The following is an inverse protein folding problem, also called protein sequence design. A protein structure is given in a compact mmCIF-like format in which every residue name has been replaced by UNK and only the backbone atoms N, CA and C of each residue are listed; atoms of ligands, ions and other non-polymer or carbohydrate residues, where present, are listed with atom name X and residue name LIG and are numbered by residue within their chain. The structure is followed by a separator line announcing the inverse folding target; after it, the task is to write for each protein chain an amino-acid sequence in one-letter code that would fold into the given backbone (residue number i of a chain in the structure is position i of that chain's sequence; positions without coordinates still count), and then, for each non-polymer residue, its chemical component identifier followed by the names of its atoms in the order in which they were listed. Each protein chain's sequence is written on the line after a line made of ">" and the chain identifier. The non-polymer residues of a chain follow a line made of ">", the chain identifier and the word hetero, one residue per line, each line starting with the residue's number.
data_IF_763996787912
#
_entry.id   IF_763996787912
#
_cell.length_a   1.000
_cell.length_b   1.000
_cell.length_c   1.000
_cell.angle_alpha   90.00
_cell.angle_beta   90.00
_cell.angle_gamma   90.00
#
_symmetry.space_group_name_H-M   'P 1'
#
loop_
_entity.id
_entity.type
_entity.pdbx_description
1 polymer ?
#
# COMPACT_ATOMS: atom_id res chain seq x y z
N UNK A 1 -2.22 2.07 9.28
CA UNK A 1 -2.95 3.38 8.53
C UNK A 1 -4.27 1.81 8.40
N UNK A 2 -3.77 1.42 6.89
CA UNK A 2 -4.83 0.62 6.01
C UNK A 2 -5.05 -0.51 6.79
N UNK A 3 -4.38 -1.06 7.47
CA UNK A 3 -4.34 -2.17 8.40
C UNK A 3 -5.80 -2.51 9.41
N UNK A 4 -5.25 -1.00 10.02
CA UNK A 4 -6.55 -0.39 11.41
C UNK A 4 -8.10 -0.26 10.94
N UNK A 5 -8.11 0.02 9.89
CA UNK A 5 -9.23 0.68 8.87
C UNK A 5 -9.55 -0.28 8.03
N UNK A 6 -9.21 -1.25 7.68
CA UNK A 6 -9.82 -2.31 7.15
C UNK A 6 -10.29 -3.41 8.47
N UNK A 7 -9.69 -3.38 9.57
CA UNK A 7 -10.18 -4.00 11.21
C UNK A 7 -11.37 -3.24 11.26
N UNK A 8 -11.53 -2.03 11.36
CA UNK A 8 -12.62 -1.34 12.00
C UNK A 8 -14.00 -1.59 10.97
N UNK A 9 -13.78 -1.35 9.82
CA UNK A 9 -14.54 -1.16 8.78
C UNK A 9 -15.25 -2.32 8.47
N UNK A 10 -14.66 -3.35 8.21
CA UNK A 10 -14.41 -4.93 7.57
C UNK A 10 -14.55 -6.29 8.68
N UNK A 11 -14.24 -5.33 9.74
CA UNK A 11 -13.97 -6.64 10.60
C UNK A 11 -12.69 -7.66 10.18
N UNK A 12 -12.03 -7.74 8.97
CA UNK A 12 -11.45 -8.31 8.08
C UNK A 12 -10.03 -7.57 7.45
N UNK A 13 -9.03 -8.51 7.38
CA UNK A 13 -8.50 -7.75 6.39
C UNK A 13 -7.51 -8.53 5.32
N UNK A 14 -6.70 -7.91 4.16
CA UNK A 14 -5.97 -8.57 3.30
C UNK A 14 -4.54 -8.65 3.02
N UNK A 15 -4.18 -7.60 4.28
CA UNK A 15 -2.50 -7.35 4.10
C UNK A 15 -2.56 -7.78 5.61
N UNK A 16 -1.25 -8.67 5.75
CA UNK A 16 -1.13 -8.74 7.56
C UNK A 16 0.76 -8.54 7.55
N UNK A 17 1.27 -7.25 8.53
CA UNK A 17 2.55 -7.12 8.74
C UNK A 17 3.18 -8.81 9.55
N UNK A 18 4.32 -8.48 8.44
CA UNK A 18 5.24 -10.23 9.23
C UNK A 18 5.87 -9.98 10.38
N UNK A 19 5.46 -8.78 11.28
CA UNK A 19 5.91 -9.20 12.78
C UNK A 19 4.74 -8.28 13.32
N UNK A 20 4.70 -8.77 14.57
CA UNK A 20 3.95 -8.25 15.74
C UNK A 20 2.33 -8.30 15.25
N UNK A 21 2.13 -9.82 14.99
CA UNK A 21 0.53 -10.36 15.21
C UNK A 21 0.48 -11.94 15.62
N UNK A 22 -0.76 -12.23 16.18
CA UNK A 22 -1.01 -13.26 16.82
C UNK A 22 -1.94 -14.25 16.07
N UNK A 23 -2.15 -15.53 16.25
CA UNK A 23 -2.97 -16.07 15.02
C UNK A 23 -3.75 -17.53 16.10
N UNK A 24 -4.99 -17.76 16.03
CA UNK A 24 -5.49 -19.08 16.66
C UNK A 24 -4.29 -20.08 16.51
N UNK A 25 -4.30 -20.85 17.11
CA UNK A 25 -3.14 -22.18 16.94
C UNK A 25 -4.60 -23.08 15.98
N UNK A 26 -5.65 -23.05 16.45
CA UNK A 26 -6.76 -23.95 15.33
C UNK A 26 -6.64 -23.50 14.25
N UNK A 27 -6.82 -22.18 13.98
CA UNK A 27 -7.17 -20.92 12.34
C UNK A 27 -5.78 -21.30 11.88
N UNK A 28 -4.54 -21.27 12.53
CA UNK A 28 -2.83 -21.40 11.94
C UNK A 28 -3.30 -22.55 10.75
N UNK A 29 -3.30 -23.99 11.68
CA UNK A 29 -3.29 -24.89 10.95
C UNK A 29 -4.54 -25.21 10.38
N UNK A 30 -5.75 -25.00 10.63
CA UNK A 30 -6.54 -24.84 9.09
C UNK A 30 -6.37 -24.37 7.87
N UNK A 31 -5.45 -23.30 8.07
CA UNK A 31 -5.24 -22.43 6.65
C UNK A 31 -3.52 -23.21 5.90
N UNK A 32 -3.60 -24.21 6.53
CA UNK A 32 -2.41 -24.58 5.91
C UNK A 32 -0.98 -24.03 6.49
N UNK A 33 -0.55 -23.82 7.56
CA UNK A 33 0.55 -22.47 7.69
C UNK A 33 0.72 -22.02 7.36
N UNK A 34 1.98 -21.38 7.13
CA UNK A 34 2.88 -20.28 6.18
C UNK A 34 2.79 -20.86 4.97
N UNK A 35 2.84 -20.56 3.81
CA UNK A 35 3.02 -20.85 2.06
C UNK A 35 4.70 -20.86 2.12
N UNK A 36 5.07 -21.33 1.15
CA UNK A 36 6.30 -21.32 0.44
C UNK A 36 6.66 -20.58 -0.18
N UNK A 37 6.12 -18.99 -0.19
CA UNK A 37 6.01 -17.69 -1.15
C UNK A 37 6.99 -16.83 -0.63
N UNK A 38 7.30 -15.43 -1.19
CA UNK A 38 8.09 -14.36 -0.64
C UNK A 38 7.57 -13.63 0.40
N UNK A 39 5.91 -12.99 0.41
CA UNK A 39 5.11 -12.93 1.27
C UNK A 39 4.45 -13.60 1.68
N UNK A 40 4.63 -14.61 2.80
CA UNK A 40 3.52 -15.33 3.59
C UNK A 40 3.11 -14.79 4.01
N UNK A 41 3.29 -14.12 4.70
CA UNK A 41 2.13 -13.29 5.86
C UNK A 41 1.13 -12.62 4.93
N UNK A 42 1.21 -12.00 3.53
CA UNK A 42 -0.15 -11.54 3.15
C UNK A 42 -0.45 -12.83 2.55
N UNK A 43 0.07 -13.95 2.15
CA UNK A 43 -0.71 -15.11 1.16
C UNK A 43 -1.22 -15.46 2.35
N UNK A 44 -0.75 -15.81 4.13
CA UNK A 44 -1.47 -16.29 5.13
C UNK A 44 -2.76 -15.37 5.33
N UNK A 45 -2.61 -13.92 5.07
CA UNK A 45 -3.61 -13.31 5.35
C UNK A 45 -5.10 -13.64 4.43
N UNK A 46 -4.77 -13.21 3.12
CA UNK A 46 -5.24 -14.10 1.90
C UNK A 46 -6.36 -14.76 1.86
N UNK A 47 -5.78 -16.31 2.93
CA UNK A 47 -6.50 -17.36 3.00
C UNK A 47 -7.30 -17.07 4.76
N UNK A 48 -6.59 -16.14 5.07
CA UNK A 48 -7.33 -16.06 6.72
C UNK A 48 -9.24 -15.29 5.94
N UNK A 49 -9.09 -14.27 4.89
CA UNK A 49 -10.17 -13.59 4.19
C UNK A 49 -11.18 -14.26 3.38
N UNK A 50 -10.95 -15.42 2.82
CA UNK A 50 -11.14 -16.24 1.65
C UNK A 50 -11.83 -17.20 2.54
N UNK A 51 -11.46 -17.40 3.89
CA UNK A 51 -12.52 -18.21 4.86
C UNK A 51 -13.00 -17.60 6.08
N UNK A 52 -13.05 -15.84 6.09
CA UNK A 52 -14.31 -15.07 6.67
C UNK A 52 -13.78 -14.66 8.04
N UNK A 53 -12.46 -15.27 8.03
CA UNK A 53 -12.00 -15.19 9.82
C UNK A 53 -12.01 -13.88 9.94
N UNK A 54 -12.25 -13.53 11.37
CA UNK A 54 -11.91 -12.06 11.51
C UNK A 54 -10.32 -11.82 11.87
N UNK A 55 -10.82 -10.20 12.17
CA UNK A 55 -9.21 -9.44 11.85
C UNK A 55 -9.31 -8.64 12.89
N UNK A 56 -8.59 -8.29 14.19
CA UNK A 56 -8.32 -7.50 14.84
C UNK A 56 -7.18 -6.39 15.05
N UNK A 57 -6.98 -5.44 15.14
CA UNK A 57 -5.85 -4.46 14.78
C UNK A 57 -5.68 -3.51 16.17
N UNK A 58 -5.25 -3.71 17.08
CA UNK A 58 -4.58 -3.38 18.35
C UNK A 58 -4.09 -1.93 18.41
N UNK A 59 -3.94 -0.58 18.84
CA UNK A 59 -3.21 0.21 18.56
C UNK A 59 -2.16 0.99 19.77
N UNK A 60 -2.71 -0.27 20.90
CA UNK A 60 -1.40 0.31 21.79
C UNK A 60 -0.59 -0.78 21.74
N UNK A 61 -0.69 -2.12 21.20
CA UNK A 61 0.50 -2.96 20.77
C UNK A 61 1.61 -2.08 20.18
N UNK A 62 2.46 -2.03 20.46
CA UNK A 62 4.01 -1.39 19.87
C UNK A 62 5.27 -2.27 19.77
N UNK A 63 5.56 -2.42 18.70
CA UNK A 63 6.90 -3.59 18.68
C UNK A 63 8.05 -2.04 18.15
N UNK A 64 9.56 -2.63 18.54
CA UNK A 64 10.61 -2.30 18.22
C UNK A 64 10.83 -2.29 17.04
N UNK A 65 10.95 -2.28 15.40
CA UNK A 65 11.30 -2.46 14.44
C UNK A 65 12.46 -2.11 13.77
N UNK A 66 13.86 -3.16 13.76
CA UNK A 66 14.99 -2.68 13.14
C UNK A 66 15.01 -1.87 11.28
N UNK A 67 15.16 -0.94 10.91
CA UNK A 67 15.35 -1.18 9.73
C UNK A 67 16.56 -1.40 9.47
N UNK A 68 16.88 -1.20 7.87
CA UNK A 68 17.86 -1.60 6.65
C UNK A 68 19.18 -0.59 7.81
N UNK A 69 20.03 -0.78 7.44
CA UNK A 69 21.02 0.07 8.37
C UNK A 69 22.02 0.76 6.97
N UNK A 70 21.71 0.22 5.74
CA UNK A 70 22.84 0.89 5.25
C UNK A 70 21.99 1.09 3.38
N UNK A 71 21.93 0.83 2.19
CA UNK A 71 21.49 1.32 0.85
C UNK A 71 21.58 0.31 0.22
N UNK A 72 22.07 -0.94 0.85
CA UNK A 72 22.22 -1.63 0.25
C UNK A 72 21.20 -2.58 0.79
N UNK A 73 21.26 -3.05 1.84
CA UNK A 73 20.11 -3.64 2.68
C UNK A 73 18.92 -3.17 2.55
N UNK A 74 18.25 -1.69 2.13
CA UNK A 74 17.64 -1.13 2.13
C UNK A 74 17.15 -1.61 0.65
N UNK A 75 17.48 -1.49 -0.49
CA UNK A 75 17.14 -1.84 -1.84
C UNK A 75 16.97 -3.44 -2.03
N UNK A 76 18.12 -4.66 -1.64
CA UNK A 76 17.29 -5.81 -1.07
C UNK A 76 16.29 -6.02 -0.44
N UNK A 77 15.92 -5.44 0.34
CA UNK A 77 14.49 -5.60 1.18
C UNK A 77 13.09 -4.99 0.37
N UNK A 78 13.55 -3.91 -0.71
CA UNK A 78 12.50 -3.23 -1.01
C UNK A 78 12.63 -4.27 -2.86
N UNK A 79 13.27 -4.64 -3.24
CA UNK A 79 13.34 -5.73 -4.12
C UNK A 79 12.66 -6.54 -3.90
N UNK A 80 12.56 -7.25 -2.74
CA UNK A 80 11.80 -8.35 -2.44
C UNK A 80 10.68 -8.29 -1.96
N UNK A 81 10.12 -7.39 -1.57
CA UNK A 81 8.53 -6.85 -1.00
C UNK A 81 8.28 -6.33 -2.66
N UNK A 82 8.56 -6.02 -3.21
CA UNK A 82 8.29 -5.29 -4.49
C UNK A 82 7.79 -7.04 -5.62
N UNK A 83 8.74 -8.10 -5.45
CA UNK A 83 8.46 -8.95 -6.33
C UNK A 83 7.43 -9.42 -5.40
N UNK A 84 7.30 -9.92 -4.30
CA UNK A 84 6.36 -10.11 -2.91
C UNK A 84 4.58 -9.91 -3.46
N UNK A 85 4.62 -8.39 -3.64
CA UNK A 85 3.74 -7.92 -3.95
C UNK A 85 3.04 -8.32 -5.00
N UNK A 86 3.82 -8.71 -6.39
CA UNK A 86 3.56 -9.07 -7.62
C UNK A 86 2.98 -10.50 -7.86
N UNK A 87 3.91 -11.05 -6.49
CA UNK A 87 2.78 -12.35 -7.01
C UNK A 87 1.90 -12.89 -6.10
N UNK A 88 1.85 -12.03 -4.93
CA UNK A 88 0.45 -11.87 -4.62
C UNK A 88 -0.89 -11.83 -5.56
N UNK A 89 -0.55 -10.40 -6.27
CA UNK A 89 -1.61 -9.88 -6.94
C UNK A 89 -1.87 -11.01 -7.84
N UNK A 90 -1.20 -11.89 -8.77
CA UNK A 90 -1.11 -12.78 -9.30
C UNK A 90 -2.24 -13.75 -9.14
N UNK A 91 -1.79 -14.43 -7.76
CA UNK A 91 -2.27 -14.87 -6.94
C UNK A 91 -3.96 -14.97 -6.68
N UNK A 92 -3.85 -13.68 -6.42
CA UNK A 92 -5.24 -12.64 -6.25
C UNK A 92 -6.46 -12.80 -7.17
N UNK A 93 -5.10 -12.56 -8.57
CA UNK A 93 -6.55 -12.11 -9.56
C UNK A 93 -6.85 -13.62 -10.20
N UNK A 94 -5.73 -14.36 -10.38
CA UNK A 94 -6.41 -16.43 -10.18
C UNK A 94 -7.73 -16.72 -9.73
N UNK A 95 -7.87 -16.24 -8.26
CA UNK A 95 -9.10 -16.23 -7.46
C UNK A 95 -10.13 -15.32 -7.80
N UNK A 96 -10.82 -15.17 -8.95
CA UNK A 96 -11.88 -14.26 -9.08
C UNK A 96 -12.90 -14.08 -8.10
N UNK A 97 -13.34 -15.18 -7.60
CA UNK A 97 -14.44 -14.88 -6.19
C UNK A 97 -13.73 -14.09 -5.07
N UNK A 98 -12.69 -14.29 -4.93
CA UNK A 98 -11.98 -13.73 -3.71
C UNK A 98 -11.45 -12.37 -4.13
N UNK A 99 -11.44 -12.30 -5.36
CA UNK A 99 -10.85 -10.83 -6.08
C UNK A 99 -12.07 -9.87 -5.93
N UNK A 100 -13.27 -10.34 -6.09
CA UNK A 100 -14.80 -9.66 -6.33
C UNK A 100 -14.37 -9.35 -5.03
N UNK A 101 -14.39 -10.10 -3.91
CA UNK A 101 -14.91 -10.00 -2.38
C UNK A 101 -14.07 -9.08 -2.18
N UNK A 102 -12.73 -9.22 -2.23
CA UNK A 102 -11.35 -7.91 -1.93
C UNK A 102 -11.62 -6.42 -2.14
N UNK A 103 -11.86 -6.34 -3.46
CA UNK A 103 -12.68 -4.89 -3.95
C UNK A 103 -13.43 -4.41 -2.79
N UNK A 104 -14.39 -4.48 -2.30
CA UNK A 104 -14.85 -3.50 -1.19
C UNK A 104 -13.55 -3.27 -0.01
N UNK A 105 -12.96 -4.01 0.06
CA UNK A 105 -11.81 -4.01 1.54
C UNK A 105 -10.96 -2.57 0.72
N UNK A 106 -10.33 -2.97 -0.35
CA UNK A 106 -9.56 -2.79 -1.05
C UNK A 106 -10.00 -1.29 -1.46
N UNK A 107 -11.16 -1.32 -2.22
CA UNK A 107 -11.97 0.12 -2.20
C UNK A 107 -11.46 1.42 -1.29
N UNK A 108 -12.81 0.55 0.09
CA UNK A 108 -12.78 1.74 0.97
C UNK A 108 -11.47 2.26 1.39
N UNK A 109 -10.52 1.18 1.72
CA UNK A 109 -9.02 1.69 1.96
C UNK A 109 -8.24 2.50 1.05
N UNK A 110 -8.57 2.28 -0.04
CA UNK A 110 -8.03 3.19 -1.89
C UNK A 110 -8.47 4.50 -1.61
N UNK A 111 -9.65 4.89 -1.39
CA UNK A 111 -10.35 5.62 -1.41
C UNK A 111 -9.87 7.18 -0.10
N UNK A 112 -9.44 6.20 0.86
CA UNK A 112 -9.33 7.03 2.26
C UNK A 112 -7.78 7.28 1.91
N UNK A 113 -7.08 6.50 1.41
CA UNK A 113 -5.57 6.53 0.92
C UNK A 113 -5.43 7.80 0.02
N UNK A 114 -5.86 7.62 -0.91
CA UNK A 114 -6.42 8.40 -2.11
C UNK A 114 -6.94 9.76 -1.83
N UNK A 115 -7.33 9.99 -0.37
CA UNK A 115 -8.68 11.26 -0.23
C UNK A 115 -7.54 12.56 -0.33
N UNK A 116 -6.62 12.81 -0.34
CA UNK A 116 -5.47 13.49 -0.84
C UNK A 116 -5.37 14.37 -2.31
N UNK A 117 -5.32 13.60 -3.21
CA UNK A 117 -5.14 13.32 -4.40
C UNK A 117 -6.44 13.77 -5.04
N UNK A 118 -7.88 13.19 -4.51
CA UNK A 118 -9.25 13.30 -4.79
C UNK A 118 -9.22 15.06 -4.47
N UNK A 119 -9.33 15.62 -3.56
CA UNK A 119 -9.34 16.53 -3.03
C UNK A 119 -8.46 18.08 -3.61
N UNK A 120 -7.14 17.25 -3.82
CA UNK A 120 -6.58 17.89 -4.82
C UNK A 120 -6.80 18.53 -6.17
N UNK A 121 -6.98 17.11 -6.80
CA UNK A 121 -8.23 17.12 -7.89
C UNK A 121 -9.24 17.88 -8.16
N UNK A 122 -10.24 18.07 -6.90
CA UNK A 122 -11.39 18.41 -7.34
C UNK A 122 -11.50 20.19 -7.41
N UNK A 123 -10.26 20.65 -6.26
CA UNK A 123 -9.93 22.57 -6.38
C UNK A 123 -9.23 22.19 -7.66
N UNK A 124 -8.20 21.49 -8.49
CA UNK A 124 -7.84 21.87 -9.56
C UNK A 124 -8.51 21.91 -10.71
N UNK A 125 -10.08 21.06 -10.41
CA UNK A 125 -11.07 21.65 -11.55
C UNK A 125 -11.78 22.56 -11.57
N UNK A 126 -12.17 23.40 -9.97
CA UNK A 126 -12.70 24.21 -9.66
C UNK A 126 -11.83 25.89 -10.27
N UNK A 127 -10.76 25.75 -9.93
CA UNK A 127 -9.63 26.58 -10.86
C UNK A 127 -9.49 26.79 -12.27
N UNK A 128 -9.81 26.13 -13.12
CA UNK A 128 -9.09 26.17 -14.55
C UNK A 128 -10.44 25.51 -15.21
N UNK A 129 -10.58 26.74 -16.40
CA UNK A 129 -11.32 26.36 -17.52
C UNK A 129 -10.74 25.13 -18.44
N UNK A 130 -11.16 24.10 -18.24
CA UNK A 130 -10.28 22.69 -18.20
C UNK A 130 -11.20 21.99 -19.15
N UNK A 131 -10.90 21.58 -20.51
CA UNK A 131 -11.35 20.84 -21.44
C UNK A 131 -11.89 19.58 -20.76
N UNK A 132 -13.19 18.81 -20.60
CA UNK A 132 -13.47 17.60 -20.36
C UNK A 132 -12.44 16.45 -20.97
N UNK A 133 -12.19 16.84 -21.90
CA UNK A 133 -10.97 15.31 -22.05
C UNK A 133 -9.63 15.30 -20.97
N UNK A 134 -9.12 16.32 -20.14
CA UNK A 134 -8.27 16.73 -19.38
C UNK A 134 -9.01 16.18 -18.25
N UNK A 135 -9.90 16.24 -17.75
CA UNK A 135 -10.68 15.64 -16.31
C UNK A 135 -11.00 14.61 -16.46
N UNK A 136 -11.43 13.50 -17.94
CA UNK A 136 -11.74 12.61 -18.19
C UNK A 136 -10.28 11.91 -17.84
N UNK A 137 -9.04 12.42 -18.10
CA UNK A 137 -7.75 11.80 -17.68
C UNK A 137 -7.15 11.63 -16.11
N UNK A 138 -7.77 12.42 -15.81
CA UNK A 138 -7.35 12.52 -13.87
C UNK A 138 -8.04 12.04 -13.80
N UNK A 139 -9.74 11.61 -13.82
CA UNK A 139 -10.30 10.55 -13.24
C UNK A 139 -9.97 9.32 -13.75
N UNK A 140 -9.83 9.27 -15.03
CA UNK A 140 -8.98 7.87 -15.31
C UNK A 140 -7.65 7.32 -14.95
N UNK A 141 -6.61 8.13 -14.23
CA UNK A 141 -5.40 7.96 -13.55
C UNK A 141 -5.88 8.28 -12.16
N UNK A 142 -6.90 7.89 -11.37
CA UNK A 142 -7.38 7.90 -10.16
C UNK A 142 -8.41 6.81 -10.07
N UNK A 143 -8.74 6.87 -10.90
CA UNK A 143 -9.26 5.13 -11.52
C UNK A 143 -7.81 3.89 -11.36
N UNK A 144 -7.20 4.54 -12.24
CA UNK A 144 -5.59 3.14 -12.17
C UNK A 144 -5.18 3.26 -10.89
N UNK A 145 -5.18 4.48 -10.14
CA UNK A 145 -4.61 4.80 -8.83
C UNK A 145 -5.55 3.41 -8.04
N UNK A 146 -6.75 3.57 -7.69
CA UNK A 146 -8.05 2.89 -7.08
C UNK A 146 -7.56 1.78 -7.39
N UNK A 147 -7.59 1.54 -8.78
CA UNK A 147 -7.62 -0.54 -9.26
C UNK A 147 -5.74 -0.56 -8.92
N UNK A 148 -5.29 0.45 -8.59
CA UNK A 148 -3.44 -0.13 -8.86
C UNK A 148 -3.36 0.06 -7.24
N UNK A 149 -3.90 0.16 -6.60
CA UNK A 149 -3.70 0.18 -4.68
C UNK A 149 -2.90 -1.16 -4.93
N UNK A 150 -1.94 -2.02 -5.61
CA UNK A 150 -1.38 -2.69 -5.71
C UNK A 150 -0.56 -3.31 -6.74
N UNK A 151 -0.96 -2.49 -8.03
CA UNK A 151 -0.18 -2.48 -9.51
C UNK A 151 0.35 -1.42 -9.39
N UNK A 152 2.05 -1.29 -9.83
CA UNK A 152 2.75 -0.18 -9.97
C UNK A 152 2.09 0.96 -10.62
N UNK A 153 0.84 0.54 -11.40
CA UNK A 153 0.19 1.45 -12.27
C UNK A 153 -0.34 2.67 -10.96
N UNK A 154 -0.61 2.87 -9.82
CA UNK A 154 -1.25 3.76 -8.82
C UNK A 154 0.28 4.60 -8.89
N UNK A 155 1.33 4.20 -9.32
CA UNK A 155 2.55 5.12 -9.09
C UNK A 155 3.38 5.68 -10.12
N UNK A 156 3.22 5.24 -11.48
CA UNK A 156 3.26 6.42 -12.96
C UNK A 156 1.74 7.35 -12.85
N UNK A 157 0.78 6.60 -12.46
CA UNK A 157 -0.76 7.59 -11.62
C UNK A 157 -0.69 8.37 -10.70
N UNK A 158 0.53 8.86 -9.61
CA UNK A 158 0.86 9.53 -8.24
C UNK A 158 1.60 10.73 -9.11
N UNK A 159 2.90 9.81 -9.97
CA UNK A 159 3.60 10.84 -10.42
C UNK A 159 3.17 11.98 -11.62
N UNK A 160 2.28 11.16 -12.50
CA UNK A 160 1.85 12.11 -13.52
C UNK A 160 0.79 12.85 -12.78
N UNK A 161 -0.40 12.43 -11.66
CA UNK A 161 -0.99 13.06 -11.28
C UNK A 161 -0.44 14.70 -10.62
N UNK A 162 1.10 14.35 -9.40
CA UNK A 162 1.43 15.30 -8.68
C UNK A 162 1.74 16.17 -9.80
N UNK A 163 2.58 15.86 -11.10
CA UNK A 163 3.30 16.85 -12.31
C UNK A 163 1.65 17.85 -12.27
N UNK A 164 0.98 16.81 -13.02
CA UNK A 164 -0.26 17.11 -13.93
C UNK A 164 -1.18 18.43 -12.92
N UNK A 165 -1.11 18.35 -11.69
CA UNK A 165 -1.59 19.06 -10.26
C UNK A 165 -0.58 20.64 -10.37
N UNK A 166 0.45 20.19 -10.33
CA UNK A 166 1.48 20.98 -9.97
C UNK A 166 1.39 22.27 -11.41
N UNK A 167 1.10 21.87 -12.29
CA UNK A 167 1.00 22.53 -13.72
C UNK A 167 -0.07 23.32 -13.79
N UNK A 168 -0.96 22.86 -12.69
CA UNK A 168 -2.47 23.73 -12.63
C UNK A 168 -1.93 24.83 -11.69
N UNK A 169 -1.40 25.02 -11.07
CA UNK A 169 -0.69 26.34 -10.18
C UNK A 169 -0.53 25.64 -8.67
N UNK A 170 0.15 26.76 -8.03
CA UNK A 170 0.52 26.39 -6.69
C UNK A 170 -1.00 25.82 -5.45
N UNK A 171 -1.51 25.99 -5.35
CA UNK A 171 -3.08 25.93 -5.16
C UNK A 171 -3.62 24.48 -4.78
N UNK A 172 -3.38 23.81 -5.83
CA UNK A 172 -3.85 22.35 -5.84
C UNK A 172 -2.66 21.75 -5.02
N UNK A 173 -1.22 21.93 -5.26
CA UNK A 173 -0.70 21.56 -4.57
C UNK A 173 -0.64 22.05 -2.98
N UNK A 174 -0.97 22.92 -2.66
CA UNK A 174 -1.45 23.33 -1.26
C UNK A 174 -2.06 22.45 -0.40
N UNK A 175 -3.25 22.23 -1.29
CA UNK A 175 -4.54 21.51 -0.53
C UNK A 175 -3.85 20.12 -0.67
N UNK A 176 -3.25 19.31 -1.89
CA UNK A 176 -2.83 18.58 -1.60
C UNK A 176 -1.89 17.68 -0.54
N UNK A 177 -1.26 18.71 -0.30
CA UNK A 177 0.14 18.67 1.29
C UNK A 177 -0.87 19.14 2.29
N UNK A 178 -1.73 19.72 2.65
CA UNK A 178 -2.80 20.13 3.60
C UNK A 178 -3.09 18.78 3.86
N UNK A 179 -3.93 17.95 2.96
CA UNK A 179 -4.56 17.29 3.19
C UNK A 179 -3.71 15.98 3.54
N UNK A 180 -2.54 15.84 3.11
CA UNK A 180 -1.70 14.50 3.50
C UNK A 180 -1.14 14.69 5.02
N UNK A 181 -1.00 16.48 5.30
CA UNK A 181 -0.31 16.24 6.63
C UNK A 181 -1.93 16.33 7.57
N UNK A 182 -2.87 16.55 7.14
CA UNK A 182 -3.58 16.12 8.68
C UNK A 182 -3.87 14.56 8.57
N UNK A 183 -4.27 13.69 7.59
CA UNK A 183 -3.99 12.69 7.25
C UNK A 183 -3.22 11.99 8.05
N UNK A 184 -1.68 11.95 7.77
CA UNK A 184 -0.79 11.46 8.94
C UNK A 184 -0.54 12.07 10.01
N UNK A 185 -0.76 13.73 10.36
CA UNK A 185 -1.40 13.92 11.75
C UNK A 185 -2.27 13.10 12.63
N UNK A 186 -3.37 12.97 12.12
CA UNK A 186 -4.78 12.62 12.72
C UNK A 186 -4.16 11.14 12.95
N UNK A 187 -3.73 10.34 11.93
CA UNK A 187 -3.22 8.87 12.53
C UNK A 187 -2.06 8.89 13.43
N UNK A 188 -1.24 9.94 13.44
CA UNK A 188 0.21 9.54 14.51
C UNK A 188 -0.63 9.98 15.74
N UNK A 189 -1.68 10.47 16.49
CA UNK A 189 -2.61 10.97 17.60
C UNK A 189 -3.01 9.54 17.81
N UNK A 190 -3.57 9.02 16.68
CA UNK A 190 -4.61 7.69 16.54
C UNK A 190 -3.89 6.19 17.22
N UNK A 191 -2.71 6.13 16.85
CA UNK A 191 -1.92 4.89 17.23
C UNK A 191 -0.66 5.69 18.09
N UNK A 192 -0.89 6.74 18.90
CA UNK A 192 0.10 7.54 20.14
C UNK A 192 1.90 7.43 19.47
N UNK A 193 1.63 7.27 18.32
CA UNK A 193 3.03 8.01 17.66
C UNK A 193 3.71 9.82 17.77
N UNK A 194 4.68 9.57 17.71
CA UNK A 194 5.62 11.34 17.57
C UNK A 194 5.28 11.32 16.48
N UNK A 195 4.51 12.67 16.41
CA UNK A 195 4.43 13.69 15.27
C UNK A 195 5.45 14.53 14.72
N UNK A 196 6.59 14.30 14.01
CA UNK A 196 7.71 15.55 13.44
C UNK A 196 7.49 16.17 12.15
N UNK A 197 6.99 17.45 11.95
CA UNK A 197 6.51 18.35 11.57
C UNK A 197 7.87 18.08 9.69
N UNK A 198 9.19 18.28 10.69
CA UNK A 198 10.30 18.00 9.37
C UNK A 198 10.77 16.51 8.73
N UNK A 199 10.31 15.27 9.57
CA UNK A 199 10.43 14.21 8.70
C UNK A 199 9.36 14.28 8.04
N UNK A 200 7.73 14.81 7.84
CA UNK A 200 6.71 14.76 7.15
C UNK A 200 7.34 15.25 6.15
N UNK A 201 7.64 16.38 6.65
CA UNK A 201 7.99 17.28 4.82
C UNK A 201 8.78 16.23 4.13
N UNK A 202 10.07 15.54 4.80
CA UNK A 202 10.82 14.91 4.22
C UNK A 202 10.69 13.73 3.16
N UNK A 203 9.32 12.74 3.89
CA UNK A 203 9.07 12.03 3.59
C UNK A 203 8.17 12.38 2.63
N UNK A 204 6.98 13.49 2.82
CA UNK A 204 6.17 13.56 1.09
C UNK A 204 6.73 13.81 -0.17
N UNK A 205 7.95 14.83 0.25
CA UNK A 205 8.49 15.43 -1.00
C UNK A 205 9.54 14.74 -1.82
N UNK A 206 10.33 14.18 -0.68
CA UNK A 206 11.68 13.16 -1.27
C UNK A 206 11.19 11.60 -1.29
N UNK A 207 11.40 11.28 0.10
CA UNK A 207 11.21 9.77 0.31
C UNK A 207 10.38 8.66 -0.17
N UNK A 208 8.96 9.67 -0.18
CA UNK A 208 7.56 8.81 -0.71
C UNK A 208 7.68 8.93 -2.75
N UNK A 209 8.34 10.13 -3.07
CA UNK A 209 8.42 10.02 -4.45
C UNK A 209 9.70 9.16 -5.12
N UNK A 210 10.76 9.24 -4.31
CA UNK A 210 11.97 8.28 -4.15
C UNK A 210 11.37 6.47 -4.54
N UNK A 211 10.88 6.34 -3.17
CA UNK A 211 10.55 4.77 -2.73
C UNK A 211 9.17 4.64 -4.05
N UNK A 212 8.73 5.47 -4.36
CA UNK A 212 7.64 5.25 -5.44
C UNK A 212 8.57 4.63 -6.74
N UNK A 213 9.54 5.76 -7.38
CA UNK A 213 10.27 6.00 -8.25
C UNK A 213 11.05 4.17 -8.27
N UNK A 214 11.47 3.67 -7.60
CA UNK A 214 12.05 2.46 -6.90
C UNK A 214 10.98 0.97 -7.35
N UNK A 215 9.77 1.21 -6.84
CA UNK A 215 8.92 0.29 -7.17
C UNK A 215 8.13 0.24 -8.94
N UNK A 216 8.74 1.26 -9.36
CA UNK A 216 8.43 1.51 -10.38
C UNK A 216 9.67 0.67 -11.55
N UNK A 217 10.38 0.98 -11.20
CA UNK A 217 11.84 0.35 -12.31
C UNK A 217 11.72 -1.44 -11.43
N UNK A 218 11.75 -2.00 -10.20
CA UNK A 218 12.02 -3.14 -10.05
C UNK A 218 10.81 -4.00 -10.14
N UNK A 219 9.38 -3.05 -9.43
CA UNK A 219 8.14 -3.76 -10.08
C UNK A 219 8.02 -4.19 -11.47
N UNK A 220 7.96 -3.36 -12.46
CA UNK A 220 7.86 -3.76 -13.59
C UNK A 220 9.28 -4.23 -14.52
N UNK A 221 10.20 -3.86 -14.67
CA UNK A 221 11.29 -3.43 -15.67
C UNK A 221 11.78 -4.91 -15.09
N UNK A 222 12.41 -4.82 -13.71
CA UNK A 222 13.40 -6.22 -13.68
C UNK A 222 13.04 -6.92 -12.95
N UNK A 223 11.30 -7.23 -12.76
CA UNK A 223 10.99 -8.64 -12.18
C UNK A 223 10.58 -9.09 -13.28
N UNK A 224 10.44 -8.45 -14.81
CA UNK A 224 10.63 -9.71 -15.65
C UNK A 224 11.86 -10.85 -15.98
N UNK A 225 12.83 -9.65 -15.43
CA UNK A 225 14.29 -10.19 -15.92
C UNK A 225 14.62 -10.82 -15.04
N UNK A 226 14.61 -10.41 -13.54
CA UNK A 226 14.76 -11.65 -12.45
C UNK A 226 14.09 -12.45 -11.86
N UNK A 227 14.15 -13.59 -11.41
CA UNK A 227 12.95 -14.35 -10.75
C UNK A 227 13.85 -14.40 -9.40
N UNK A 228 12.61 -14.09 -8.61
CA UNK A 228 12.97 -14.24 -7.03
C UNK A 228 13.88 -15.24 -6.23
N UNK A 229 14.83 -15.10 -5.89
CA UNK A 229 15.08 -15.91 -4.84
C UNK A 229 14.38 -15.63 -3.86
N UNK A 230 14.01 -17.43 -3.58
CA UNK A 230 13.47 -17.65 -2.30
C UNK A 230 14.13 -18.32 -1.11
N UNK A 231 14.72 -17.17 -0.35
CA UNK A 231 15.67 -17.21 0.69
C UNK A 231 15.74 -18.05 2.04
N UNK A 232 14.82 -18.93 1.71
CA UNK A 232 14.02 -20.09 2.80
C UNK A 232 15.29 -21.08 2.75
N UNK A 233 16.42 -20.97 3.81
CA UNK A 233 16.70 -22.37 4.05
C UNK A 233 16.19 -23.26 4.90
N UNK A 234 15.76 -24.28 4.24
CA UNK A 234 14.85 -25.85 4.57
C UNK A 234 16.08 -26.14 5.83
N UNK A 235 16.42 -26.03 7.00
CA UNK A 235 17.31 -26.73 7.77
C UNK A 235 16.17 -28.07 7.76
N UNK A 236 16.94 -28.93 6.86
CA UNK A 236 16.48 -30.70 7.00
C UNK A 236 16.59 -31.24 8.51
N UNK A 237 16.01 -30.42 9.52
CA UNK A 237 15.79 -31.25 10.64
C UNK A 237 14.65 -32.45 10.87
N UNK A 238 15.34 -33.67 10.45
CA UNK A 238 14.66 -35.17 10.52
C UNK A 238 14.05 -34.66 11.79
#
# INVERSE_FOLDING_TARGET
>A
MASWLSSKVFGRNLFLCGSAFAIRKNTFLELGRFPKVINEDWSLMLKTFGKDKKFSYNTELKVKTYVPMNLYEWIEQRKRWSLGMRVWWIELFKKFWLFLKSLKVLGVVGVVMSMPIILSLLVSLLISDVSISMTFLNVLMLFANYFGLNFNFSLTGYVLTFLLIGSRGLLPLIVMFGANFLLFFTFSKLFGFRFNFVEFVFYVLFYYPFLVGFYLLYGWIVSFIFKPKIDWVVSNSG
#
